data_IF_626771551187
#
_entry.id   IF_626771551187
#
_cell.length_a   1.000
_cell.length_b   1.000
_cell.length_c   1.000
_cell.angle_alpha   90.00
_cell.angle_beta   90.00
_cell.angle_gamma   90.00
#
_symmetry.space_group_name_H-M   'P 1'
#
loop_
_entity.id
_entity.type
_entity.pdbx_description
1 polymer ?
#
# COMPACT_ATOMS: atom_id res chain seq x y z
N UNK A 1 -1.26 34.56 4.90
CA UNK A 1 -1.26 33.28 5.99
C UNK A 1 -0.23 33.10 6.48
N UNK A 2 -0.58 32.82 7.70
CA UNK A 2 0.39 32.11 9.03
C UNK A 2 1.16 30.90 8.34
N UNK A 3 2.11 30.83 8.17
CA UNK A 3 2.88 29.70 7.94
C UNK A 3 3.37 28.64 9.01
N UNK A 4 3.23 29.78 9.84
CA UNK A 4 3.85 28.29 11.56
C UNK A 4 2.62 26.89 11.64
N UNK A 5 2.91 25.81 11.78
CA UNK A 5 1.93 25.07 12.08
C UNK A 5 1.25 25.02 13.86
N UNK A 6 0.25 24.88 13.65
CA UNK A 6 -0.61 24.71 14.66
C UNK A 6 -1.61 23.38 14.84
N UNK A 7 -1.52 22.69 15.80
CA UNK A 7 -2.37 21.37 16.08
C UNK A 7 -3.97 21.69 16.72
N UNK A 8 -4.24 22.40 16.81
CA UNK A 8 -5.60 22.64 16.98
C UNK A 8 -6.19 22.98 15.96
N UNK A 9 -5.56 23.45 14.95
CA UNK A 9 -5.75 23.68 13.68
C UNK A 9 -6.02 22.08 12.60
N UNK A 10 -4.85 21.70 12.78
CA UNK A 10 -4.61 20.25 12.03
C UNK A 10 -5.41 19.48 12.60
N UNK A 11 -6.05 19.19 14.13
CA UNK A 11 -6.54 18.31 14.25
C UNK A 11 -8.17 18.43 14.00
N UNK A 12 -8.58 20.48 13.78
CA UNK A 12 -9.63 20.81 12.88
C UNK A 12 -10.48 19.91 11.60
N UNK A 13 -9.02 19.94 10.94
CA UNK A 13 -8.81 19.66 9.64
C UNK A 13 -8.80 18.46 9.49
N UNK A 14 -8.26 17.68 10.56
CA UNK A 14 -8.74 16.02 10.71
C UNK A 14 -9.90 15.53 10.65
N UNK A 15 -10.92 16.22 11.81
CA UNK A 15 -12.30 15.89 11.87
C UNK A 15 -12.80 16.27 10.93
N UNK A 16 -12.27 17.14 10.47
CA UNK A 16 -13.52 17.52 9.01
C UNK A 16 -13.48 16.51 8.06
N UNK A 17 -11.69 16.37 7.53
CA UNK A 17 -11.74 15.62 6.20
C UNK A 17 -12.26 13.99 6.93
N UNK A 18 -12.26 13.33 8.01
CA UNK A 18 -12.83 12.24 8.29
C UNK A 18 -14.27 12.42 8.53
N UNK A 19 -15.36 13.54 8.56
CA UNK A 19 -16.51 13.49 8.61
C UNK A 19 -17.51 13.68 7.65
N UNK A 20 -16.59 14.05 6.43
CA UNK A 20 -16.97 14.01 4.95
C UNK A 20 -16.59 12.96 4.47
N UNK A 21 -15.97 12.10 4.74
CA UNK A 21 -15.97 10.46 3.93
C UNK A 21 -15.81 9.62 4.88
N UNK A 22 -16.23 9.65 5.96
CA UNK A 22 -17.11 8.74 7.31
C UNK A 22 -18.09 7.37 6.58
N UNK A 23 -18.90 8.39 6.28
CA UNK A 23 -20.27 7.50 5.17
C UNK A 23 -19.51 6.24 3.91
N UNK A 24 -18.85 6.57 3.18
CA UNK A 24 -18.05 6.14 2.07
C UNK A 24 -16.96 4.99 2.52
N UNK A 25 -16.46 5.43 3.88
CA UNK A 25 -15.74 4.49 4.36
C UNK A 25 -16.11 3.43 5.05
N UNK A 26 -17.07 3.66 5.19
CA UNK A 26 -17.75 2.89 6.36
C UNK A 26 -18.64 1.73 5.67
N UNK A 27 -18.95 2.24 4.43
CA UNK A 27 -19.90 1.30 3.62
C UNK A 27 -18.95 0.54 2.99
N UNK A 28 -17.98 0.96 2.54
CA UNK A 28 -16.29 0.07 1.36
C UNK A 28 -16.05 -0.91 2.71
N UNK A 29 -15.65 -0.61 4.47
CA UNK A 29 -15.20 -1.62 5.06
C UNK A 29 -16.19 -2.75 5.44
N UNK A 30 -17.50 -2.36 5.45
CA UNK A 30 -18.88 -2.91 5.88
C UNK A 30 -19.47 -3.93 4.25
N UNK A 31 -18.91 -3.40 3.29
CA UNK A 31 -19.36 -4.40 2.19
C UNK A 31 -18.17 -5.58 2.01
N UNK A 32 -16.70 -4.80 2.36
CA UNK A 32 -15.09 -5.43 2.23
C UNK A 32 -15.69 -6.75 2.78
N UNK A 33 -16.19 -6.89 4.45
CA UNK A 33 -16.48 -7.84 5.48
C UNK A 33 -17.48 -8.24 5.19
N UNK A 34 -18.59 -8.03 4.75
CA UNK A 34 -19.59 -8.70 4.48
C UNK A 34 -19.18 -9.58 2.82
N UNK A 35 -18.70 -9.51 2.12
CA UNK A 35 -18.20 -10.07 0.90
C UNK A 35 -17.16 -11.41 1.72
N UNK A 36 -16.22 -10.70 2.53
CA UNK A 36 -15.42 -11.72 3.23
C UNK A 36 -16.20 -12.98 3.97
N UNK A 37 -16.67 -12.38 4.65
CA UNK A 37 -17.99 -13.46 5.33
C UNK A 37 -18.91 -14.31 4.66
N UNK A 38 -19.24 -14.07 3.56
CA UNK A 38 -19.97 -15.15 2.60
C UNK A 38 -18.47 -16.32 2.09
N UNK A 39 -17.76 -15.20 1.71
CA UNK A 39 -16.46 -16.28 1.44
C UNK A 39 -15.58 -17.46 2.46
N UNK A 40 -15.69 -17.06 3.47
CA UNK A 40 -15.37 -17.95 4.76
C UNK A 40 -16.16 -18.47 5.17
N UNK A 41 -17.69 -18.45 4.92
CA UNK A 41 -18.74 -19.73 4.93
C UNK A 41 -18.52 -20.48 3.81
N UNK A 42 -18.26 -20.22 2.78
CA UNK A 42 -18.17 -21.33 1.90
C UNK A 42 -16.45 -22.50 1.91
N UNK A 43 -15.61 -21.47 2.36
CA UNK A 43 -14.19 -21.90 2.96
C UNK A 43 -14.15 -22.77 3.87
N UNK A 44 -14.90 -22.44 4.81
CA UNK A 44 -15.28 -23.02 6.21
C UNK A 44 -16.10 -24.27 6.04
N UNK A 45 -17.20 -24.66 5.16
CA UNK A 45 -17.93 -25.38 4.97
C UNK A 45 -16.95 -27.06 4.14
N UNK A 46 -16.20 -26.39 3.06
CA UNK A 46 -15.57 -27.20 1.99
C UNK A 46 -13.84 -27.42 2.24
N UNK A 47 -13.29 -26.17 2.83
CA UNK A 47 -12.11 -26.72 3.00
C UNK A 47 -11.20 -26.02 4.54
N UNK A 48 -11.59 -26.76 5.63
CA UNK A 48 -11.70 -25.50 6.87
C UNK A 48 -10.24 -25.22 6.95
N UNK A 49 -8.85 -26.15 6.64
CA UNK A 49 -7.97 -26.14 6.66
C UNK A 49 -7.28 -24.76 6.07
N UNK A 50 -7.90 -24.07 4.93
CA UNK A 50 -7.56 -23.38 3.86
C UNK A 50 -7.88 -21.89 4.94
N UNK A 51 -9.17 -21.97 6.02
CA UNK A 51 -9.29 -20.63 6.60
C UNK A 51 -8.33 -19.81 6.83
N UNK A 52 -6.90 -20.18 7.38
CA UNK A 52 -6.00 -19.42 7.84
C UNK A 52 -5.08 -18.42 6.12
N UNK A 53 -5.05 -19.11 5.42
CA UNK A 53 -4.54 -18.70 3.87
C UNK A 53 -5.63 -17.89 3.75
N UNK A 54 -6.95 -18.03 3.80
CA UNK A 54 -8.40 -17.16 3.03
C UNK A 54 -7.96 -15.53 4.06
N UNK A 55 -8.02 -16.09 5.35
CA UNK A 55 -7.48 -14.61 6.30
C UNK A 55 -6.07 -13.73 5.68
N UNK A 56 -5.07 -14.66 5.86
CA UNK A 56 -3.85 -13.85 5.17
C UNK A 56 -4.32 -13.01 3.86
N UNK A 57 -4.77 -13.31 3.25
CA UNK A 57 -4.87 -12.82 1.66
C UNK A 57 -5.86 -11.78 1.54
N UNK A 58 -7.43 -11.90 2.17
CA UNK A 58 -8.35 -10.53 2.89
C UNK A 58 -7.31 -10.00 3.31
N UNK A 59 -6.53 -10.06 4.89
CA UNK A 59 -5.82 -8.83 5.53
C UNK A 59 -4.79 -8.33 4.37
N UNK A 60 -4.41 -8.56 3.19
CA UNK A 60 -3.30 -8.28 2.46
C UNK A 60 -4.51 -7.14 1.27
N UNK A 61 -5.50 -7.71 1.01
CA UNK A 61 -6.59 -6.90 0.53
C UNK A 61 -6.91 -6.00 1.12
N UNK A 62 -7.38 -5.72 2.19
CA UNK A 62 -7.90 -4.97 3.01
C UNK A 62 -6.77 -3.75 2.97
N UNK A 63 -5.25 -4.11 3.51
CA UNK A 63 -4.48 -3.13 3.68
C UNK A 63 -3.69 -2.40 2.74
N UNK A 64 -3.69 -3.26 1.31
CA UNK A 64 -3.01 -2.86 0.98
C UNK A 64 -3.75 -2.60 -0.75
N UNK A 65 -5.06 -2.77 -1.37
CA UNK A 65 -6.33 -2.17 -1.76
C UNK A 65 -7.11 -0.79 -1.16
N UNK A 66 -6.88 -1.15 0.33
CA UNK A 66 -7.56 0.21 0.97
C UNK A 66 -6.67 1.48 0.96
N UNK A 67 -5.10 1.06 0.94
CA UNK A 67 -3.99 2.32 1.00
C UNK A 67 -4.12 2.77 -0.74
N UNK A 68 -4.49 1.85 -1.44
CA UNK A 68 -4.56 2.46 -3.33
C UNK A 68 -5.77 3.16 -2.78
N UNK A 69 -7.30 2.85 -2.19
CA UNK A 69 -7.99 3.65 -2.74
C UNK A 69 -7.95 5.22 -1.84
N UNK A 70 -7.33 5.06 -0.67
CA UNK A 70 -7.55 6.38 0.50
C UNK A 70 -6.66 7.16 0.03
N UNK A 71 -5.30 6.59 0.00
CA UNK A 71 -4.36 7.34 -0.88
C UNK A 71 -4.51 8.34 -2.15
N UNK A 72 -5.31 7.49 -3.05
CA UNK A 72 -5.31 7.56 -3.78
C UNK A 72 -6.46 8.61 -3.94
N UNK A 73 -7.43 8.95 -3.82
CA UNK A 73 -8.10 10.31 -3.08
C UNK A 73 -8.18 10.52 -2.01
N UNK A 74 -6.64 11.11 -1.80
CA UNK A 74 -6.77 12.04 -0.39
C UNK A 74 -6.77 13.40 -0.65
N UNK A 75 -6.90 13.89 -2.49
CA UNK A 75 -6.93 15.19 -2.67
C UNK A 75 -8.22 14.85 -3.69
N UNK A 76 -9.28 14.04 -3.52
CA UNK A 76 -10.00 14.21 -4.58
C UNK A 76 -11.06 15.30 -4.44
N UNK A 77 -10.89 16.05 -3.81
CA UNK A 77 -11.80 17.65 -3.26
C UNK A 77 -10.92 18.33 -4.33
N UNK A 78 -9.51 18.63 -4.29
CA UNK A 78 -8.98 19.64 -4.90
C UNK A 78 -9.10 19.41 -6.71
N UNK A 79 -9.41 18.29 -7.13
CA UNK A 79 -9.65 17.61 -8.39
C UNK A 79 -11.32 18.40 -9.39
N UNK A 80 -12.13 19.01 -8.10
CA UNK A 80 -12.86 20.32 -8.94
C UNK A 80 -12.59 21.63 -8.50
N UNK A 81 -13.09 22.61 -9.61
CA UNK A 81 -13.15 24.14 -9.34
C UNK A 81 -13.32 24.16 -8.01
N UNK A 82 -14.81 23.90 -8.35
CA UNK A 82 -15.63 24.37 -6.65
C UNK A 82 -15.42 23.89 -5.48
N UNK A 83 -14.97 22.84 -5.38
CA UNK A 83 -14.30 22.10 -4.24
C UNK A 83 -12.69 22.46 -3.59
N UNK A 84 -12.12 23.03 -4.85
CA UNK A 84 -10.73 23.61 -4.94
C UNK A 84 -10.75 25.16 -3.78
N UNK A 85 -11.40 25.26 -4.58
CA UNK A 85 -11.36 26.90 -3.81
C UNK A 85 -12.00 26.87 -2.20
N UNK A 86 -13.09 25.87 -1.97
CA UNK A 86 -13.53 26.10 -1.14
C UNK A 86 -12.35 25.43 0.41
N UNK A 87 -11.49 24.18 -0.85
CA UNK A 87 -10.54 24.10 -0.05
C UNK A 87 -9.03 24.59 0.48
N UNK A 88 -9.10 25.89 -0.44
CA UNK A 88 -7.60 26.34 -0.60
C UNK A 88 -8.20 27.78 0.58
N UNK A 89 -9.31 28.33 0.52
CA UNK A 89 -9.90 29.19 1.60
C UNK A 89 -10.14 28.09 3.00
N UNK A 90 -9.65 27.27 3.59
CA UNK A 90 -9.23 26.39 4.89
C UNK A 90 -8.19 26.98 5.18
N UNK A 91 -8.30 27.85 6.55
CA UNK A 91 -7.15 29.01 7.16
C UNK A 91 -6.13 27.83 7.38
N UNK A 92 -5.72 26.91 6.75
CA UNK A 92 -4.56 26.15 6.98
C UNK A 92 -3.50 25.94 6.33
N UNK A 93 -2.06 25.83 6.88
CA UNK A 93 -1.08 25.83 5.92
C UNK A 93 -0.82 24.66 5.02
N UNK A 94 0.11 24.43 4.01
CA UNK A 94 0.15 24.13 2.87
C UNK A 94 0.35 22.41 3.90
N UNK A 95 1.99 22.18 4.84
CA UNK A 95 2.23 21.68 5.65
C UNK A 95 1.20 20.74 5.91
N UNK A 96 0.30 21.89 6.77
CA UNK A 96 -1.36 20.82 7.46
C UNK A 96 -1.96 20.17 7.16
N UNK A 97 -1.95 20.70 5.49
CA UNK A 97 -2.93 20.01 4.01
C UNK A 97 -2.51 19.11 3.85
N UNK A 98 -1.06 18.78 3.43
CA UNK A 98 -0.15 17.84 3.24
C UNK A 98 -0.03 16.72 4.48
N UNK A 99 0.27 16.80 5.55
CA UNK A 99 0.42 15.78 6.83
C UNK A 99 -1.11 14.51 7.10
N UNK A 100 -2.07 15.98 6.48
CA UNK A 100 -3.63 15.77 7.75
C UNK A 100 -3.91 14.21 6.97
N UNK A 101 -4.10 14.43 5.63
CA UNK A 101 -4.12 13.06 4.47
C UNK A 101 -3.04 12.46 4.38
N UNK A 102 -1.40 12.59 4.32
CA UNK A 102 -0.57 11.43 4.88
C UNK A 102 -0.58 10.51 6.08
N UNK A 103 -1.10 11.28 7.09
CA UNK A 103 -1.30 10.51 8.25
C UNK A 103 -2.87 9.31 8.31
N UNK A 104 -3.70 10.41 7.40
CA UNK A 104 -4.97 9.20 7.72
C UNK A 104 -4.85 8.17 6.78
N UNK A 105 -4.33 8.43 5.75
CA UNK A 105 -4.17 7.18 4.85
C UNK A 105 -3.11 6.30 4.84
N UNK A 106 -1.83 6.67 5.40
CA UNK A 106 -1.18 5.65 5.81
C UNK A 106 -1.26 5.22 7.22
N UNK A 107 -0.70 5.92 8.23
CA UNK A 107 -0.60 5.69 9.53
C UNK A 107 -1.70 5.10 10.02
N UNK A 108 -2.65 5.90 10.04
CA UNK A 108 -4.20 5.56 10.73
C UNK A 108 -4.96 4.73 9.97
N UNK A 109 -4.72 4.37 8.67
CA UNK A 109 -5.00 3.06 7.81
C UNK A 109 -4.73 2.09 8.19
N UNK A 110 -3.25 1.77 7.93
CA UNK A 110 -2.53 0.72 8.64
C UNK A 110 -2.92 0.42 9.99
N UNK A 111 -3.52 1.03 11.24
CA UNK A 111 -4.34 0.84 12.46
C UNK A 111 -5.08 -0.02 12.26
N UNK A 112 -6.07 0.84 11.65
CA UNK A 112 -7.49 0.54 11.29
C UNK A 112 -7.47 -0.98 10.53
N UNK A 113 -7.08 -1.05 9.51
CA UNK A 113 -6.74 -2.19 8.97
C UNK A 113 -6.55 -3.85 9.78
N UNK A 114 -5.66 -3.56 10.65
CA UNK A 114 -4.58 -4.25 11.75
C UNK A 114 -6.23 -4.75 12.60
N UNK A 115 -6.40 -3.21 13.45
CA UNK A 115 -7.16 -3.55 14.67
C UNK A 115 -8.90 -4.21 14.07
N UNK A 116 -9.23 -3.86 12.74
CA UNK A 116 -10.42 -3.99 12.50
C UNK A 116 -10.83 -5.58 11.41
N UNK A 117 -9.53 -5.72 10.84
CA UNK A 117 -9.43 -7.51 10.52
C UNK A 117 -9.44 -8.56 11.63
N UNK A 118 -8.40 -8.05 12.50
CA UNK A 118 -8.07 -9.04 13.89
C UNK A 118 -9.22 -9.10 14.53
N UNK A 119 -10.50 -8.13 15.01
CA UNK A 119 -11.45 -8.36 15.16
C UNK A 119 -12.33 -8.70 14.81
N UNK A 120 -12.79 -9.01 13.30
CA UNK A 120 -13.47 -9.57 12.44
C UNK A 120 -13.02 -11.34 12.55
N UNK A 121 -11.91 -11.46 12.46
CA UNK A 121 -11.58 -12.83 12.24
C UNK A 121 -11.74 -13.69 13.62
N UNK A 122 -11.62 -12.91 14.69
CA UNK A 122 -11.91 -13.49 15.79
C UNK A 122 -13.47 -13.89 16.17
N UNK A 123 -14.48 -13.10 15.83
CA UNK A 123 -16.00 -13.19 15.57
C UNK A 123 -16.36 -14.11 14.85
N UNK A 124 -15.85 -14.46 13.77
CA UNK A 124 -15.94 -14.99 12.27
C UNK A 124 -15.27 -16.53 12.67
N UNK A 125 -13.93 -16.61 13.02
CA UNK A 125 -13.55 -17.81 13.83
C UNK A 125 -14.68 -18.61 15.00
N UNK A 126 -14.79 -17.38 15.76
CA UNK A 126 -15.53 -17.75 17.07
C UNK A 126 -17.04 -18.51 16.64
N UNK A 127 -17.49 -17.87 15.42
CA UNK A 127 -18.74 -18.32 15.14
C UNK A 127 -19.03 -19.57 14.30
N UNK A 128 -17.42 -19.64 13.46
CA UNK A 128 -17.55 -20.51 12.59
C UNK A 128 -17.10 -21.99 13.67
N UNK A 129 -16.18 -21.48 14.78
CA UNK A 129 -15.95 -23.12 15.96
C UNK A 129 -17.21 -23.57 16.36
N UNK A 130 -18.41 -22.58 16.67
CA UNK A 130 -19.54 -22.71 17.46
C UNK A 130 -20.47 -23.60 16.61
N UNK A 131 -20.70 -23.38 15.22
CA UNK A 131 -21.44 -24.02 14.18
C UNK A 131 -20.83 -25.17 13.76
N UNK A 132 -19.61 -25.39 13.72
CA UNK A 132 -19.15 -26.04 12.42
C UNK A 132 -18.17 -27.79 13.93
N UNK A 133 -18.07 -27.15 14.64
CA UNK A 133 -17.19 -28.09 15.82
C UNK A 133 -15.79 -27.89 15.54
N UNK A 134 -15.66 -27.26 14.67
CA UNK A 134 -13.71 -27.08 14.51
C UNK A 134 -12.70 -25.74 15.42
N UNK A 135 -11.93 -26.26 15.78
CA UNK A 135 -11.24 -25.04 16.50
C UNK A 135 -10.30 -24.57 15.28
N UNK A 136 -10.53 -23.05 15.28
CA UNK A 136 -9.41 -22.01 14.14
C UNK A 136 -8.63 -20.84 15.56
N UNK A 137 -7.31 -21.40 15.08
CA UNK A 137 -6.50 -19.93 15.38
C UNK A 137 -7.09 -18.95 15.16
N UNK A 138 -6.80 -17.76 16.30
CA UNK A 138 -6.88 -16.30 15.80
C UNK A 138 -6.09 -15.86 15.07
N UNK A 139 -6.57 -14.81 13.85
CA UNK A 139 -5.48 -14.67 13.14
C UNK A 139 -4.49 -13.34 13.69
N UNK A 140 -3.45 -13.52 13.62
CA UNK A 140 -2.18 -12.63 13.94
C UNK A 140 -1.56 -11.71 12.82
N UNK A 141 -1.73 -10.64 12.51
CA UNK A 141 -1.03 -10.21 11.07
C UNK A 141 0.34 -9.73 11.42
N UNK A 142 0.82 -10.33 12.55
CA UNK A 142 1.98 -10.27 13.47
C UNK A 142 2.96 -11.45 13.58
N UNK A 143 2.19 -12.70 13.22
CA UNK A 143 2.23 -14.15 13.16
C UNK A 143 2.31 -13.92 11.73
N UNK A 144 2.41 -13.63 10.86
CA UNK A 144 2.65 -14.15 9.45
C UNK A 144 3.60 -14.69 9.08
N UNK A 145 3.71 -16.20 8.84
CA UNK A 145 4.70 -17.25 9.28
C UNK A 145 5.98 -16.60 8.19
N UNK A 146 6.43 -15.16 8.37
CA UNK A 146 7.97 -15.44 7.80
C UNK A 146 9.02 -15.04 8.76
N UNK A 147 9.32 -15.25 10.03
CA UNK A 147 10.04 -14.80 11.69
C UNK A 147 9.93 -13.31 11.63
N UNK A 148 11.16 -13.19 12.37
CA UNK A 148 11.13 -11.36 12.67
C UNK A 148 11.46 -10.74 11.70
N UNK A 149 11.71 -10.85 10.52
CA UNK A 149 11.94 -9.70 9.22
C UNK A 149 10.78 -10.16 8.65
N UNK A 150 9.14 -10.62 8.96
CA UNK A 150 8.15 -10.80 8.36
C UNK A 150 7.59 -9.14 8.66
N UNK A 151 7.50 -8.43 9.57
CA UNK A 151 7.34 -7.59 9.43
C UNK A 151 7.41 -6.33 8.50
N UNK A 152 8.69 -5.98 8.50
CA UNK A 152 9.57 -5.71 7.58
C UNK A 152 9.15 -6.16 6.00
N UNK A 153 8.90 -7.26 5.57
CA UNK A 153 8.34 -7.58 4.87
C UNK A 153 7.15 -7.28 4.10
N UNK A 154 5.54 -7.07 4.87
CA UNK A 154 4.29 -6.60 4.79
C UNK A 154 4.69 -4.95 5.07
N UNK A 155 4.97 -4.12 5.74
CA UNK A 155 4.76 -3.33 6.19
C UNK A 155 5.58 -2.08 5.35
N UNK A 156 6.23 -2.47 5.53
CA UNK A 156 8.24 -1.72 4.16
C UNK A 156 6.92 -1.85 3.08
N UNK A 157 6.69 -2.75 2.15
CA UNK A 157 6.34 -2.41 0.70
C UNK A 157 4.94 -1.67 0.88
N UNK A 158 4.05 -1.71 2.04
CA UNK A 158 2.64 -1.11 2.14
C UNK A 158 3.40 0.45 2.27
N UNK A 159 4.61 1.13 2.98
CA UNK A 159 4.48 2.84 2.87
C UNK A 159 5.05 2.82 1.37
N UNK A 160 5.64 2.07 0.14
CA UNK A 160 5.91 1.98 -0.70
C UNK A 160 4.58 2.22 -1.92
N UNK A 161 4.05 1.80 -1.93
CA UNK A 161 2.47 1.34 -2.35
C UNK A 161 2.09 2.82 -1.83
N UNK A 162 1.50 3.52 -0.97
CA UNK A 162 1.39 4.54 -0.02
C UNK A 162 1.88 5.55 -1.06
N UNK A 163 2.95 6.03 -0.84
CA UNK A 163 3.64 6.77 -1.60
C UNK A 163 3.46 6.89 -2.76
N UNK A 164 3.30 5.74 -3.60
CA UNK A 164 2.91 6.05 -5.02
C UNK A 164 1.70 6.40 -5.18
N UNK A 165 0.85 5.84 -4.74
CA UNK A 165 -0.62 6.52 -4.43
C UNK A 165 -0.97 7.68 -4.36
N UNK A 166 0.07 8.22 -2.79
CA UNK A 166 -0.24 9.82 -2.52
C UNK A 166 0.68 10.62 -3.36
N UNK A 167 1.56 10.38 -4.17
CA UNK A 167 2.01 11.54 -5.01
C UNK A 167 1.31 11.00 -6.09
N UNK A 168 0.43 10.22 -6.64
CA UNK A 168 -0.42 10.21 -7.55
C UNK A 168 -1.55 10.65 -7.48
N UNK A 169 -2.39 10.90 -6.39
CA UNK A 169 -3.06 11.72 -5.56
C UNK A 169 -3.05 13.72 -5.83
N UNK A 170 -1.59 13.47 -5.66
CA UNK A 170 -0.99 15.28 -5.65
C UNK A 170 -0.68 15.36 -7.32
N UNK A 171 -0.17 14.40 -8.65
CA UNK A 171 0.08 14.64 -9.09
C UNK A 171 -1.04 14.65 -10.18
N UNK A 172 -1.88 13.87 -10.14
CA UNK A 172 -3.42 13.66 -11.15
C UNK A 172 -4.59 14.63 -11.11
N UNK A 173 -5.13 15.56 -11.59
CA UNK A 173 -6.02 16.14 -11.01
C UNK A 173 -7.86 15.28 -11.05
N UNK A 174 -8.03 13.82 -12.23
CA UNK A 174 -8.90 13.95 -12.29
C UNK A 174 -8.50 11.97 -12.90
N UNK A 175 -8.66 11.35 -12.23
CA UNK A 175 -9.22 9.82 -12.51
C UNK A 175 -7.57 9.25 -11.80
N UNK A 176 -6.91 9.84 -10.51
CA UNK A 176 -5.81 10.01 -10.16
C UNK A 176 -5.23 8.20 -9.96
N UNK A 177 -6.35 7.20 -9.59
CA UNK A 177 -6.15 5.90 -9.18
C UNK A 177 -6.06 5.31 -10.53
N UNK A 178 -6.64 5.40 -11.88
CA UNK A 178 -6.41 4.97 -12.95
C UNK A 178 -5.23 5.05 -13.70
N UNK A 179 -4.75 6.68 -13.42
CA UNK A 179 -3.55 6.91 -13.82
C UNK A 179 -2.52 7.08 -13.47
N UNK A 180 -2.28 6.42 -12.01
CA UNK A 180 -1.30 5.98 -11.03
C UNK A 180 -0.90 4.04 -11.48
N UNK A 181 -1.74 3.65 -11.45
CA UNK A 181 -1.75 2.43 -12.12
C UNK A 181 -1.21 2.27 -13.30
N UNK A 182 -2.33 3.08 -14.46
CA UNK A 182 -1.23 2.91 -15.70
C UNK A 182 -0.45 3.32 -16.28
N UNK A 183 0.38 4.73 -14.88
CA UNK A 183 2.18 5.40 -15.03
C UNK A 183 2.87 3.88 -14.41
N UNK A 184 2.64 3.51 -13.61
CA UNK A 184 2.99 1.85 -12.58
C UNK A 184 3.03 0.75 -13.98
N UNK A 185 1.74 0.87 -15.07
CA UNK A 185 2.38 -0.13 -15.99
C UNK A 185 3.11 0.26 -16.73
N UNK A 186 3.11 1.37 -17.27
CA UNK A 186 4.24 1.82 -18.41
C UNK A 186 5.48 1.49 -17.85
N UNK A 187 5.88 2.38 -16.91
CA UNK A 187 7.18 2.11 -16.01
C UNK A 187 7.18 0.82 -16.08
N UNK A 188 7.09 -0.41 -15.37
CA UNK A 188 7.49 -1.67 -15.30
C UNK A 188 7.52 -2.59 -16.15
N UNK A 189 6.16 -2.20 -17.27
CA UNK A 189 6.60 -2.40 -18.85
C UNK A 189 8.10 -2.34 -19.17
N UNK A 190 8.51 -1.00 -19.73
CA UNK A 190 9.33 -0.47 -20.06
C UNK A 190 10.86 -1.10 -19.23
N UNK A 191 10.86 -0.73 -17.88
CA UNK A 191 11.67 -1.42 -16.98
C UNK A 191 12.07 -3.08 -17.06
N UNK A 192 11.05 -3.89 -17.51
CA UNK A 192 10.95 -5.36 -17.86
C UNK A 192 11.39 -5.24 -19.01
N UNK A 193 11.20 -4.64 -20.29
CA UNK A 193 11.51 -4.88 -21.36
C UNK A 193 13.09 -4.29 -21.32
N UNK A 194 13.67 -3.29 -20.87
CA UNK A 194 14.75 -2.96 -20.53
C UNK A 194 16.04 -4.12 -19.98
N UNK A 195 15.56 -4.68 -19.03
CA UNK A 195 16.02 -5.60 -18.56
C UNK A 195 15.76 -7.02 -19.55
N UNK A 196 15.01 -7.85 -20.24
CA UNK A 196 15.34 -8.29 -21.51
C UNK A 196 16.47 -8.05 -21.86
N UNK A 197 16.37 -6.96 -23.02
CA UNK A 197 17.42 -6.12 -23.79
C UNK A 197 18.99 -6.77 -23.06
N UNK A 198 19.00 -6.43 -21.87
CA UNK A 198 20.20 -6.07 -20.56
C UNK A 198 20.59 -7.41 -20.89
N UNK A 199 19.90 -8.16 -20.47
CA UNK A 199 20.03 -10.12 -20.83
C UNK A 199 20.78 -10.48 -21.95
N UNK A 200 19.63 -9.92 -23.02
CA UNK A 200 20.08 -10.23 -24.16
C UNK A 200 21.38 -10.02 -25.08
N UNK A 201 21.63 -8.91 -24.42
CA UNK A 201 23.68 -7.87 -24.67
C UNK A 201 24.43 -9.10 -23.75
N UNK A 202 24.22 -9.57 -22.67
CA UNK A 202 24.99 -9.49 -21.71
C UNK A 202 25.21 -11.32 -21.50
N UNK A 203 24.13 -12.11 -22.42
CA UNK A 203 24.46 -13.59 -22.41
C UNK A 203 24.03 -14.15 -23.66
N UNK A 204 23.93 -13.07 -24.63
CA UNK A 204 23.96 -13.51 -25.86
C UNK A 204 22.75 -14.46 -25.85
N UNK A 205 21.62 -14.65 -25.59
CA UNK A 205 20.12 -15.40 -25.47
C UNK A 205 19.51 -15.63 -24.05
N UNK A 206 18.27 -15.75 -23.78
CA UNK A 206 17.45 -15.97 -22.90
C UNK A 206 17.88 -17.50 -22.62
N UNK A 207 18.09 -18.47 -23.36
CA UNK A 207 18.59 -19.83 -23.54
C UNK A 207 20.39 -19.49 -22.24
N UNK A 208 21.05 -19.25 -22.61
CA UNK A 208 22.22 -19.20 -21.97
C UNK A 208 21.86 -18.31 -20.72
N UNK A 209 21.37 -17.45 -20.59
CA UNK A 209 21.31 -17.17 -19.13
C UNK A 209 20.31 -17.53 -17.93
N UNK A 210 19.59 -18.66 -18.38
CA UNK A 210 19.04 -19.69 -17.57
C UNK A 210 19.88 -20.71 -16.93
N UNK A 211 20.81 -21.21 -18.31
CA UNK A 211 21.47 -22.01 -17.88
C UNK A 211 22.70 -21.58 -17.11
N UNK A 212 23.50 -20.44 -17.01
CA UNK A 212 24.49 -19.52 -16.32
C UNK A 212 23.66 -19.15 -15.03
N UNK A 213 22.68 -19.27 -14.89
CA UNK A 213 21.99 -18.21 -13.78
C UNK A 213 21.91 -19.92 -12.69
N UNK A 214 21.99 -21.00 -12.93
CA UNK A 214 21.51 -22.27 -12.48
C UNK A 214 22.63 -22.65 -12.49
N UNK A 215 24.07 -22.24 -12.58
CA UNK A 215 25.65 -22.81 -12.68
C UNK A 215 26.27 -21.52 -11.69
N UNK A 216 25.74 -21.06 -10.36
CA UNK A 216 27.19 -19.92 -10.21
C UNK A 216 28.30 -20.03 -10.29
N UNK A 217 28.71 -21.13 -9.59
CA UNK A 217 30.11 -21.93 -9.79
C UNK A 217 30.96 -21.84 -10.75
N UNK A 218 30.29 -21.37 -11.64
CA UNK A 218 31.15 -20.81 -12.88
C UNK A 218 31.46 -19.46 -13.40
N UNK A 219 30.88 -18.89 -12.32
CA UNK A 219 31.24 -17.06 -12.43
C UNK A 219 32.23 -16.89 -11.50
N UNK A 220 33.12 -15.44 -11.55
CA UNK A 220 33.90 -14.95 -10.57
C UNK A 220 33.26 -14.98 -9.49
N UNK A 221 33.90 -15.48 -8.16
CA UNK A 221 33.61 -15.49 -7.31
C UNK A 221 32.88 -14.12 -6.52
N UNK A 222 33.87 -13.15 -7.34
CA UNK A 222 33.24 -11.41 -6.91
C UNK A 222 32.10 -11.47 -7.86
N UNK A 223 31.63 -11.63 -8.82
CA UNK A 223 30.60 -11.27 -9.45
C UNK A 223 29.57 -11.35 -9.00
N UNK A 224 29.99 -12.95 -8.60
CA UNK A 224 28.70 -13.96 -8.11
C UNK A 224 28.03 -13.48 -6.84
N UNK A 225 29.24 -12.80 -5.94
CA UNK A 225 28.70 -11.90 -4.61
C UNK A 225 28.24 -10.79 -4.71
N UNK A 226 28.73 -10.15 -5.90
CA UNK A 226 28.36 -8.64 -6.18
C UNK A 226 26.73 -9.08 -6.72
N UNK A 227 25.90 -9.69 -7.63
CA UNK A 227 24.91 -10.37 -8.00
C UNK A 227 23.75 -11.08 -7.56
N UNK A 228 24.12 -11.90 -6.58
CA UNK A 228 23.42 -12.78 -5.79
C UNK A 228 23.16 -12.38 -4.65
N UNK A 229 24.65 -11.31 -4.09
CA UNK A 229 23.94 -10.89 -2.68
C UNK A 229 23.91 -9.13 -2.39
N UNK A 230 25.21 -8.49 -2.94
CA UNK A 230 25.15 -7.09 -2.59
C UNK A 230 23.80 -6.54 -3.78
N UNK A 231 23.37 -6.51 -5.18
CA UNK A 231 23.64 -5.99 -5.68
C UNK A 231 21.26 -6.23 -5.23
N UNK A 232 21.02 -7.35 -5.04
CA UNK A 232 19.46 -7.47 -4.81
C UNK A 232 19.08 -6.82 -3.30
N UNK A 233 20.37 -7.27 -2.60
CA UNK A 233 20.10 -6.13 -1.05
C UNK A 233 20.49 -4.86 -1.42
N UNK A 234 20.96 -4.13 -2.14
CA UNK A 234 20.97 -2.87 -2.28
C UNK A 234 19.71 -2.62 -3.24
N UNK A 235 19.55 -2.54 -4.13
CA UNK A 235 17.77 -2.44 -4.69
C UNK A 235 17.00 -2.36 -3.53
N UNK A 236 16.61 -3.61 -3.19
CA UNK A 236 15.50 -3.74 -2.08
C UNK A 236 16.22 -2.93 -1.28
N UNK A 237 16.95 -2.15 -0.32
CA UNK A 237 17.08 -1.50 0.83
C UNK A 237 16.87 0.12 0.13
N UNK A 238 17.19 0.00 -1.52
CA UNK A 238 16.81 1.64 -1.78
C UNK A 238 15.82 1.89 -2.25
N UNK A 239 15.00 0.85 -2.89
CA UNK A 239 13.99 0.80 -3.23
C UNK A 239 12.57 0.81 -2.14
N UNK A 240 12.80 0.29 -1.46
CA UNK A 240 12.29 0.67 0.47
C UNK A 240 12.05 1.45 0.99
N UNK A 241 13.64 2.25 0.92
CA UNK A 241 13.56 3.35 2.17
C UNK A 241 13.55 4.51 1.31
N UNK A 242 14.76 4.70 0.37
CA UNK A 242 15.03 6.09 -0.38
C UNK A 242 13.78 6.05 -1.37
N UNK A 243 13.26 5.38 -2.20
CA UNK A 243 11.88 6.15 -2.72
C UNK A 243 10.76 6.23 -2.43
N UNK A 244 10.39 5.86 -1.00
CA UNK A 244 8.79 6.31 -0.84
C UNK A 244 9.49 7.86 -0.09
N UNK A 245 10.40 8.38 0.24
CA UNK A 245 10.82 9.69 0.77
C UNK A 245 10.95 10.50 -0.40
N UNK A 246 11.42 9.90 -1.74
CA UNK A 246 11.73 10.64 -2.97
C UNK A 246 10.08 11.29 -3.29
N UNK A 247 9.41 10.22 -2.87
CA UNK A 247 7.94 10.23 -3.82
C UNK A 247 7.20 11.42 -2.77
N UNK A 248 7.19 11.42 -1.28
CA UNK A 248 6.89 11.79 -0.57
C UNK A 248 7.03 13.33 -0.13
N UNK A 249 8.10 13.28 -0.77
CA UNK A 249 8.97 15.03 -0.86
C UNK A 249 8.74 15.65 -2.12
N UNK A 250 8.40 14.62 -3.64
CA UNK A 250 7.67 15.03 -4.85
C UNK A 250 6.34 15.64 -4.71
N UNK A 251 5.42 14.85 -3.56
CA UNK A 251 3.86 15.14 -3.28
C UNK A 251 3.59 16.14 -2.49
N UNK A 252 5.06 16.47 -1.71
CA UNK A 252 4.64 18.14 -0.97
C UNK A 252 4.30 19.17 -1.73
N UNK A 253 6.00 18.78 -3.22
CA UNK A 253 5.99 20.35 -3.53
C UNK A 253 4.71 20.43 -4.85
N UNK A 254 4.89 18.71 -5.23
CA UNK A 254 3.33 19.40 -6.19
C UNK A 254 2.35 19.57 -5.48
N UNK A 255 1.71 19.35 -4.59
CA UNK A 255 0.76 20.09 -3.58
C UNK A 255 1.08 21.83 -3.38
N UNK A 256 2.26 22.09 -3.20
CA UNK A 256 2.59 23.09 -3.40
C UNK A 256 2.56 24.20 -4.64
N UNK A 257 2.90 23.38 -5.60
CA UNK A 257 2.86 24.21 -6.75
C UNK A 257 1.08 24.40 -7.30
N UNK A 258 0.09 23.73 -6.84
CA UNK A 258 -1.33 23.69 -7.06
C UNK A 258 -2.45 24.68 -5.94
N UNK A 259 -1.31 25.22 -5.38
CA UNK A 259 -2.10 25.88 -3.99
C UNK A 259 -1.36 27.47 -4.69
N UNK A 260 -0.61 27.72 -5.65
CA UNK A 260 -0.42 28.87 -6.59
C UNK A 260 -1.02 29.20 -7.48
#
# INVERSE_FOLDING_TARGET
MNQIFDINRTLSLFKLNLSLNKKAILLAIAGFFGFVFITSFFVANNAPALLNNMHTIFYFILLYGGVALIAGQSYSHINSTEKSIAHLSLPASTFEKYIVPWLLSGIIWAIVAIGSYMLYSMLINGLWSGVMGFSYDAFNPFSLRMGPESANQVYLPYFLMHSVFFLGATAFQKHAIPKTLLTGFVVQSLFTFLNLIFIMILFGGFGDFNVNINHPENWNPDFNYFFLDFLPRFIKTTFVYVVPVIFYVAAFFKLKEREV
#
